data_IF_260778519400
#
_entry.id   IF_260778519400
#
_cell.length_a   1.000
_cell.length_b   1.000
_cell.length_c   1.000
_cell.angle_alpha   90.00
_cell.angle_beta   90.00
_cell.angle_gamma   90.00
#
_symmetry.space_group_name_H-M   'P 1'
#
loop_
_entity.id
_entity.type
_entity.pdbx_description
1 polymer ?
#
# COMPACT_ATOMS: atom_id res chain seq x y z
N UNK A 1 22.45 50.79 -43.08
CA UNK A 1 21.81 49.36 -42.62
C UNK A 1 22.50 48.75 -41.24
N UNK A 2 21.90 48.96 -39.93
CA UNK A 2 22.62 49.13 -39.33
C UNK A 2 21.45 48.61 -37.92
N UNK A 3 21.93 47.79 -37.91
CA UNK A 3 20.88 46.40 -37.06
C UNK A 3 21.98 46.16 -35.75
N UNK A 4 21.43 46.20 -34.33
CA UNK A 4 22.13 46.14 -33.30
C UNK A 4 21.85 47.12 -31.92
N UNK A 5 20.76 46.26 -30.77
CA UNK A 5 20.68 45.11 -30.55
C UNK A 5 19.26 45.57 -29.74
N UNK A 6 18.55 44.28 -29.27
CA UNK A 6 17.29 44.75 -27.96
C UNK A 6 18.00 44.08 -27.24
N UNK A 7 17.08 44.90 -25.91
CA UNK A 7 17.75 44.98 -24.40
C UNK A 7 17.49 43.63 -23.92
N UNK A 8 17.75 42.76 -23.53
CA UNK A 8 17.57 41.48 -22.79
C UNK A 8 17.08 42.17 -21.32
N UNK A 9 15.91 41.58 -21.49
CA UNK A 9 15.37 41.33 -20.60
C UNK A 9 16.08 41.31 -18.64
N UNK A 10 15.44 42.65 -17.99
CA UNK A 10 15.90 41.96 -16.34
C UNK A 10 16.17 40.63 -15.76
N UNK A 11 16.47 40.11 -15.49
CA UNK A 11 16.69 38.60 -14.96
C UNK A 11 16.11 39.54 -13.10
N UNK A 12 15.07 38.70 -12.09
CA UNK A 12 14.39 39.33 -11.19
C UNK A 12 15.94 39.30 -10.44
N UNK A 13 15.81 39.91 -10.05
CA UNK A 13 16.82 40.34 -8.81
C UNK A 13 16.71 39.56 -7.70
N UNK A 14 16.81 38.46 -7.02
CA UNK A 14 16.46 38.10 -5.86
C UNK A 14 17.44 38.32 -4.83
N UNK A 15 17.29 39.12 -3.53
CA UNK A 15 17.41 40.11 -2.98
C UNK A 15 18.89 38.86 -2.18
N UNK A 16 20.04 39.73 -2.40
CA UNK A 16 21.17 39.01 -1.61
C UNK A 16 20.82 37.94 -0.38
N UNK A 17 19.88 38.87 0.72
CA UNK A 17 19.75 38.33 2.13
C UNK A 17 18.65 37.06 1.59
N UNK A 18 18.20 36.60 0.36
CA UNK A 18 17.27 35.40 0.47
C UNK A 18 17.76 34.19 -0.06
N UNK A 19 19.25 34.74 -0.40
CA UNK A 19 20.25 33.36 -1.23
C UNK A 19 20.66 32.69 0.22
N UNK A 20 20.75 33.35 0.95
CA UNK A 20 21.19 32.16 2.03
C UNK A 20 20.19 31.09 2.95
N UNK A 21 18.88 31.54 2.40
CA UNK A 21 17.91 30.89 3.19
C UNK A 21 17.32 30.04 1.90
N UNK A 22 17.38 30.34 0.75
CA UNK A 22 17.49 29.57 -0.46
C UNK A 22 18.77 28.52 -0.73
N UNK A 23 19.38 28.34 -0.28
CA UNK A 23 20.99 27.97 -0.25
C UNK A 23 20.78 26.35 1.07
N UNK A 24 20.28 27.26 1.84
CA UNK A 24 19.90 26.56 3.54
C UNK A 24 18.63 25.45 2.89
N UNK A 25 17.59 25.88 2.18
CA UNK A 25 16.90 25.35 1.96
C UNK A 25 17.44 23.81 0.96
N UNK A 26 17.60 24.34 -0.12
CA UNK A 26 17.95 23.73 -1.22
C UNK A 26 18.74 22.61 -0.42
N UNK A 27 19.85 22.43 0.34
CA UNK A 27 20.83 21.68 0.82
C UNK A 27 20.39 20.84 2.30
N UNK A 28 18.84 21.47 2.43
CA UNK A 28 18.18 20.54 3.74
C UNK A 28 17.23 19.55 2.56
N UNK A 29 16.69 19.90 1.21
CA UNK A 29 16.58 19.04 0.63
C UNK A 29 17.01 18.46 -0.27
N UNK A 30 18.35 18.42 -0.40
CA UNK A 30 19.28 17.83 -1.05
C UNK A 30 19.57 16.67 -0.09
N UNK A 31 19.77 17.05 1.19
CA UNK A 31 20.29 16.16 2.00
C UNK A 31 18.84 15.31 2.61
N UNK A 32 17.94 15.92 2.40
CA UNK A 32 16.88 14.94 2.80
C UNK A 32 16.75 13.90 2.03
N UNK A 33 16.59 14.03 0.09
CA UNK A 33 16.65 13.18 -0.80
C UNK A 33 17.85 12.42 -0.80
N UNK A 34 19.52 12.52 -0.01
CA UNK A 34 20.37 11.66 -0.02
C UNK A 34 19.67 10.71 1.37
N UNK A 35 19.15 11.04 2.64
CA UNK A 35 18.50 10.49 3.34
C UNK A 35 18.22 9.46 3.28
N UNK A 36 16.94 9.80 2.21
CA UNK A 36 15.95 8.56 1.40
C UNK A 36 16.63 7.83 0.80
N UNK A 37 17.35 8.19 -0.23
CA UNK A 37 18.06 6.79 -1.07
C UNK A 37 19.01 6.28 -0.51
N UNK A 38 19.45 6.60 0.71
CA UNK A 38 20.91 5.68 1.69
C UNK A 38 19.65 4.91 2.26
N UNK A 39 18.70 4.97 2.72
CA UNK A 39 17.54 3.93 2.88
C UNK A 39 16.82 3.05 2.09
N UNK A 40 16.62 3.36 1.04
CA UNK A 40 16.00 2.62 -0.02
C UNK A 40 17.66 1.53 -0.23
N UNK A 41 18.53 2.09 -0.35
CA UNK A 41 20.14 1.16 -0.85
C UNK A 41 20.05 0.34 0.86
N UNK A 42 20.20 0.63 1.44
CA UNK A 42 20.02 -0.06 3.04
C UNK A 42 19.36 -1.12 3.39
N UNK A 43 18.58 -0.63 3.19
CA UNK A 43 17.52 -1.38 3.88
C UNK A 43 16.00 -1.63 2.73
N UNK A 44 16.30 -1.83 1.88
CA UNK A 44 15.34 -2.51 0.77
C UNK A 44 14.26 -3.27 0.98
N UNK A 45 14.39 -4.33 2.32
CA UNK A 45 12.79 -4.97 2.66
C UNK A 45 12.32 -3.37 2.90
N UNK A 46 12.90 -2.46 3.53
CA UNK A 46 11.84 -1.35 4.40
C UNK A 46 10.84 -1.07 3.07
N UNK A 47 11.09 -0.90 1.38
CA UNK A 47 10.42 -0.33 0.67
C UNK A 47 9.85 -1.70 0.01
N UNK A 48 9.80 -2.54 0.06
CA UNK A 48 9.34 -3.96 -0.12
C UNK A 48 8.71 -4.55 1.35
N UNK A 49 8.72 -3.86 2.09
CA UNK A 49 7.77 -4.80 3.31
C UNK A 49 6.54 -3.89 4.02
N UNK A 50 6.81 -2.57 3.25
CA UNK A 50 5.14 -2.01 3.60
C UNK A 50 4.38 -1.90 2.20
N UNK A 51 4.41 -3.13 1.59
CA UNK A 51 3.22 -3.14 0.28
C UNK A 51 1.49 -3.24 0.95
N UNK A 52 1.23 -4.26 2.16
CA UNK A 52 0.12 -3.92 2.19
C UNK A 52 -0.68 -2.94 2.90
N UNK A 53 -0.52 -1.75 2.87
CA UNK A 53 -0.83 -0.26 3.72
C UNK A 53 -2.05 -0.28 2.08
N UNK A 54 -1.20 -0.72 0.89
CA UNK A 54 -1.63 0.12 -0.27
C UNK A 54 -2.91 -0.88 -0.66
N UNK A 55 -3.06 -2.17 -0.14
CA UNK A 55 -4.34 -2.70 -0.52
C UNK A 55 -5.38 -2.74 0.52
N UNK A 56 -5.14 -1.65 1.46
CA UNK A 56 -5.73 -1.40 2.68
C UNK A 56 -6.41 -0.25 2.39
N UNK A 57 -7.86 0.09 2.54
CA UNK A 57 -8.79 1.51 3.00
C UNK A 57 -9.11 1.53 4.41
N UNK A 58 -9.20 2.55 4.66
CA UNK A 58 -9.90 3.02 5.87
C UNK A 58 -11.78 3.77 5.54
N UNK A 59 -12.08 3.44 6.33
CA UNK A 59 -13.93 3.27 5.94
C UNK A 59 -14.49 3.72 7.59
N UNK A 60 -15.67 3.82 7.26
CA UNK A 60 -16.45 4.26 8.77
C UNK A 60 -17.03 3.59 9.41
N UNK A 61 -16.86 1.82 8.91
CA UNK A 61 -17.47 1.10 9.64
C UNK A 61 -15.82 -0.08 9.89
N UNK A 62 -15.02 0.29 9.22
CA UNK A 62 -13.44 -0.25 9.36
C UNK A 62 -12.53 0.08 8.64
N UNK A 63 -12.00 -1.30 8.08
CA UNK A 63 -11.20 -1.46 7.38
C UNK A 63 -11.45 -2.36 5.84
N UNK A 64 -11.28 -1.89 4.66
CA UNK A 64 -11.35 -2.74 3.35
C UNK A 64 -9.86 -3.05 3.16
N UNK A 65 -10.03 -4.61 2.95
CA UNK A 65 -8.95 -5.44 2.29
C UNK A 65 -9.33 -5.72 1.23
N UNK A 66 -8.36 -5.41 0.12
CA UNK A 66 -8.03 -5.76 -1.25
C UNK A 66 -7.40 -7.01 -1.72
N UNK A 67 -8.20 -8.08 -1.99
CA UNK A 67 -7.33 -9.11 -2.44
C UNK A 67 -7.61 -10.30 -3.48
N UNK A 68 -6.49 -11.13 -3.42
CA UNK A 68 -6.17 -12.08 -5.53
C UNK A 68 -6.28 -13.07 -4.27
N UNK A 69 -7.51 -13.86 -4.71
CA UNK A 69 -7.76 -15.02 -4.32
C UNK A 69 -7.68 -16.21 -4.90
N UNK A 70 -6.66 -17.28 -4.88
CA UNK A 70 -6.45 -18.62 -5.77
C UNK A 70 -7.32 -19.56 -4.60
N UNK A 71 -8.10 -20.37 -5.14
CA UNK A 71 -8.55 -21.12 -4.78
C UNK A 71 -8.17 -22.10 -5.65
N UNK A 72 -8.43 -23.55 -4.71
CA UNK A 72 -7.99 -25.23 -5.03
C UNK A 72 -6.68 -25.17 -4.71
N UNK A 73 -5.70 -24.41 -3.74
CA UNK A 73 -4.59 -24.93 -3.45
C UNK A 73 -4.20 -26.15 -2.32
N UNK A 74 -3.30 -26.71 -2.61
CA UNK A 74 -3.15 -27.90 -1.72
C UNK A 74 -3.01 -27.25 -0.27
N UNK A 75 -2.75 -25.72 -0.04
CA UNK A 75 -2.06 -25.58 1.61
C UNK A 75 -3.00 -24.10 1.34
N UNK A 76 -3.29 -23.66 2.81
CA UNK A 76 -4.23 -22.53 3.09
C UNK A 76 -3.24 -21.55 3.26
N UNK A 77 -3.11 -20.20 2.85
CA UNK A 77 -2.16 -19.26 3.24
C UNK A 77 -2.17 -18.14 2.71
N UNK A 78 -1.96 -17.38 4.21
CA UNK A 78 -3.04 -15.91 4.74
C UNK A 78 -1.98 -15.19 5.38
N UNK A 79 -1.23 -14.09 4.53
CA UNK A 79 -0.95 -13.43 3.53
C UNK A 79 0.04 -14.73 2.77
N UNK A 80 -0.10 -15.26 1.47
CA UNK A 80 0.81 -15.61 0.71
C UNK A 80 1.66 -14.96 -0.11
N UNK A 81 1.63 -12.88 -0.31
CA UNK A 81 2.43 -12.21 -1.24
C UNK A 81 1.57 -11.11 -1.53
N UNK A 82 2.37 -10.41 -2.07
CA UNK A 82 1.45 -9.15 -2.35
C UNK A 82 2.05 -8.90 -3.93
N UNK A 83 0.75 -8.35 -4.92
CA UNK A 83 0.85 -7.97 -6.01
C UNK A 83 1.03 -6.38 -6.14
N UNK A 84 2.48 -6.21 -6.30
CA UNK A 84 2.71 -4.69 -6.40
C UNK A 84 1.91 -4.23 -7.60
N UNK A 85 1.58 -4.96 -8.66
CA UNK A 85 0.87 -4.09 -10.30
C UNK A 85 -0.52 -3.98 -9.56
N UNK A 86 -1.48 -4.84 -9.10
CA UNK A 86 -2.71 -5.12 -8.41
C UNK A 86 -3.38 -4.01 -7.36
N UNK A 87 -1.77 -3.91 -6.81
CA UNK A 87 -2.31 -3.36 -5.25
C UNK A 87 -3.13 -4.85 -4.13
N UNK A 88 -2.82 -5.55 -4.36
CA UNK A 88 -3.48 -6.48 -3.76
C UNK A 88 -2.95 -7.82 -3.09
N UNK A 89 -3.56 -8.57 -1.80
CA UNK A 89 -2.58 -9.08 -1.17
C UNK A 89 -3.44 -10.78 -1.90
N UNK A 90 -2.32 -11.26 -1.88
CA UNK A 90 -2.17 -12.47 -2.58
C UNK A 90 -2.86 -13.81 -1.39
N UNK A 91 -3.95 -14.43 -1.72
CA UNK A 91 -4.02 -15.46 -0.55
C UNK A 91 -4.24 -16.82 -1.42
N UNK A 92 -4.11 -18.03 -0.36
CA UNK A 92 -4.11 -19.29 -1.25
C UNK A 92 -5.16 -19.98 -0.52
N UNK A 93 -6.48 -20.58 -0.81
CA UNK A 93 -7.07 -21.37 -0.28
C UNK A 93 -8.06 -22.76 -0.66
N UNK A 94 -7.54 -24.12 0.17
CA UNK A 94 -7.88 -25.40 -0.12
C UNK A 94 -9.34 -25.53 -0.59
N UNK A 95 -10.16 -24.53 -0.47
CA UNK A 95 -11.61 -24.76 -0.82
C UNK A 95 -11.51 -24.76 -2.50
N UNK A 96 -12.28 -25.13 -3.30
CA UNK A 96 -12.34 -25.19 -4.73
C UNK A 96 -13.39 -24.10 -4.88
N UNK A 97 -13.43 -23.07 -5.79
CA UNK A 97 -14.38 -21.97 -6.44
C UNK A 97 -15.70 -22.52 -6.71
N UNK A 98 -16.03 -23.63 -5.97
CA UNK A 98 -17.59 -24.48 -6.37
C UNK A 98 -18.84 -23.86 -5.16
N UNK A 99 -19.29 -23.17 -5.55
CA UNK A 99 -20.77 -23.33 -4.62
C UNK A 99 -20.45 -22.30 -3.28
N UNK A 100 -19.66 -21.03 -3.64
CA UNK A 100 -19.48 -20.46 -2.44
C UNK A 100 -18.26 -20.92 -1.43
N UNK A 101 -17.78 -21.80 -1.48
CA UNK A 101 -16.80 -22.44 -0.74
C UNK A 101 -15.74 -21.65 0.03
N UNK A 102 -14.98 -21.41 -1.32
CA UNK A 102 -14.26 -20.69 -0.96
C UNK A 102 -14.23 -19.31 -0.52
N UNK A 103 -15.29 -18.82 -0.68
CA UNK A 103 -15.85 -17.10 0.15
C UNK A 103 -16.16 -17.61 1.47
N UNK A 104 -16.52 -18.62 1.99
CA UNK A 104 -16.79 -19.20 3.50
C UNK A 104 -15.62 -19.80 3.60
N UNK A 105 -14.71 -20.17 3.46
CA UNK A 105 -13.56 -20.77 4.02
C UNK A 105 -12.31 -19.19 3.65
N UNK A 106 -12.81 -18.14 2.62
CA UNK A 106 -12.37 -17.14 3.23
C UNK A 106 -12.40 -16.11 4.26
N UNK A 107 -13.72 -15.90 4.69
CA UNK A 107 -14.53 -15.29 5.50
C UNK A 107 -14.40 -15.84 7.02
N UNK A 108 -13.70 -17.12 7.02
CA UNK A 108 -13.56 -18.01 8.20
C UNK A 108 -11.86 -17.68 8.33
N UNK A 109 -10.84 -17.57 7.63
CA UNK A 109 -10.01 -17.90 7.68
C UNK A 109 -9.31 -15.87 7.95
N UNK A 110 -9.87 -15.05 7.77
CA UNK A 110 -9.79 -13.63 7.70
C UNK A 110 -10.56 -13.44 9.27
N UNK A 111 -11.45 -13.89 9.54
CA UNK A 111 -12.31 -13.92 10.95
C UNK A 111 -11.11 -14.42 12.30
N UNK A 112 -10.42 -15.64 11.67
CA UNK A 112 -9.53 -16.45 12.73
C UNK A 112 -8.22 -15.29 12.89
N UNK A 113 -7.26 -14.76 12.07
CA UNK A 113 -6.26 -14.02 11.37
C UNK A 113 -6.36 -12.68 12.39
N UNK A 114 -7.62 -12.25 12.13
CA UNK A 114 -8.11 -10.68 12.87
C UNK A 114 -8.84 -10.95 14.61
N UNK A 115 -9.03 -12.21 14.78
CA UNK A 115 -9.53 -12.51 16.22
C UNK A 115 -10.87 -11.74 16.05
N UNK A 116 -12.34 -11.70 15.35
CA UNK A 116 -13.00 -11.43 15.32
C UNK A 116 -14.14 -12.25 15.04
N UNK A 117 -15.31 -12.08 15.19
CA UNK A 117 -16.38 -12.87 14.51
C UNK A 117 -16.65 -12.91 13.03
N UNK A 118 -16.99 -14.05 12.56
CA UNK A 118 -17.35 -14.39 10.92
C UNK A 118 -18.25 -13.11 10.33
N UNK A 119 -19.16 -12.97 11.23
CA UNK A 119 -20.62 -11.60 10.89
C UNK A 119 -19.69 -10.17 11.14
N UNK A 120 -18.31 -10.01 11.48
CA UNK A 120 -17.68 -8.58 11.10
C UNK A 120 -16.52 -8.77 9.99
N UNK A 121 -16.64 -9.83 8.78
CA UNK A 121 -15.60 -10.22 7.95
C UNK A 121 -17.12 -10.62 7.11
N UNK A 122 -16.84 -9.41 5.62
CA UNK A 122 -18.10 -9.38 4.74
C UNK A 122 -17.38 -8.76 3.31
N UNK A 123 -17.27 -10.19 2.59
CA UNK A 123 -17.54 -9.94 1.25
C UNK A 123 -18.31 -8.46 0.43
N UNK A 124 -17.63 -7.49 0.39
CA UNK A 124 -18.30 -5.92 -0.46
C UNK A 124 -18.16 -5.63 -2.18
N UNK A 125 -17.30 -6.72 -2.65
CA UNK A 125 -16.94 -6.65 -3.90
C UNK A 125 -16.37 -8.25 -4.32
N UNK A 126 -16.07 -8.74 -5.86
CA UNK A 126 -15.26 -9.70 -6.25
C UNK A 126 -16.02 -11.20 -6.00
N UNK A 127 -17.54 -11.75 -5.37
CA UNK A 127 -18.16 -12.31 -5.23
C UNK A 127 -18.04 -13.58 -6.14
N UNK A 128 -18.13 -13.43 -7.02
CA UNK A 128 -17.65 -13.92 -8.32
C UNK A 128 -16.55 -14.22 -8.98
N UNK A 129 -15.74 -13.79 -8.46
CA UNK A 129 -13.94 -13.53 -9.09
C UNK A 129 -12.71 -13.62 -8.32
N UNK A 130 -11.34 -14.05 -8.66
CA UNK A 130 -10.61 -14.29 -7.76
C UNK A 130 -10.00 -12.69 -7.19
N UNK A 131 -10.56 -11.74 -7.86
CA UNK A 131 -10.38 -10.39 -7.25
C UNK A 131 -11.30 -10.13 -5.90
N UNK A 132 -11.46 -9.99 -4.35
CA UNK A 132 -12.37 -9.28 -3.37
C UNK A 132 -12.34 -8.12 -2.65
N UNK A 133 -12.55 -7.62 -2.64
CA UNK A 133 -12.75 -6.55 -1.55
C UNK A 133 -13.22 -6.98 0.00
N UNK A 134 -12.97 -7.17 0.96
CA UNK A 134 -13.65 -7.44 1.75
C UNK A 134 -13.62 -6.26 3.23
N UNK A 135 -14.26 -6.19 3.76
CA UNK A 135 -14.71 -5.18 5.06
C UNK A 135 -14.47 -6.26 6.08
N UNK A 136 -13.44 -5.63 6.93
CA UNK A 136 -13.49 -6.04 8.32
C UNK A 136 -13.64 -4.87 9.20
N UNK A 137 -14.96 -5.08 10.19
CA UNK A 137 -15.36 -4.61 11.01
C UNK A 137 -14.76 -3.96 12.24
N UNK A 138 -14.89 -3.07 12.53
CA UNK A 138 -14.15 -2.68 13.89
C UNK A 138 -12.44 -2.89 14.28
N UNK A 139 -11.81 -2.67 12.67
CA UNK A 139 -10.95 -3.12 12.65
C UNK A 139 -10.44 -2.08 12.01
N UNK A 140 -9.50 -1.49 12.93
CA UNK A 140 -8.09 -0.08 12.49
C UNK A 140 -7.10 -0.32 11.12
N UNK A 141 -6.60 0.44 10.64
CA UNK A 141 -5.79 0.11 9.40
C UNK A 141 -4.72 -0.23 9.49
N UNK A 142 -4.21 0.64 10.56
CA UNK A 142 -2.44 0.13 11.34
C UNK A 142 -2.90 -1.37 12.08
N UNK A 143 -3.45 -1.53 12.71
CA UNK A 143 -4.18 -2.75 13.58
C UNK A 143 -3.62 -4.06 12.28
N UNK A 144 -4.60 -4.32 11.24
CA UNK A 144 -4.83 -4.87 9.79
C UNK A 144 -3.56 -4.80 9.29
N UNK A 145 -2.60 -4.06 8.89
CA UNK A 145 -1.35 -4.13 7.99
C UNK A 145 -0.87 -4.53 9.45
N UNK A 146 -0.70 -4.52 10.45
CA UNK A 146 0.69 -4.90 11.60
C UNK A 146 0.02 -6.86 11.84
N UNK A 147 -0.71 -7.53 11.68
CA UNK A 147 -1.05 -8.76 11.78
C UNK A 147 -0.88 -9.37 10.58
N UNK A 148 -1.24 -8.55 9.48
CA UNK A 148 -0.44 -8.86 7.87
C UNK A 148 0.60 -9.36 8.08
N UNK A 149 1.80 -8.41 8.43
CA UNK A 149 2.93 -7.76 8.47
C UNK A 149 3.51 -9.11 9.25
N UNK A 150 3.35 -9.60 10.41
CA UNK A 150 3.47 -10.66 11.61
C UNK A 150 3.58 -12.21 11.25
N UNK A 151 2.55 -12.12 9.75
CA UNK A 151 2.49 -13.42 9.15
C UNK A 151 3.17 -13.63 8.07
N UNK A 152 3.76 -12.91 7.43
CA UNK A 152 5.15 -13.28 6.26
C UNK A 152 6.18 -13.90 6.81
N UNK A 153 6.83 -14.79 6.45
CA UNK A 153 7.78 -15.68 6.62
C UNK A 153 8.88 -15.68 5.61
#
# INVERSE_FOLDING_TARGET
MSLSRGKLGRTADIPEDELPELVRQATALSLLYIQILVIDIYNPEITISMPFKDALREVSDGTVIDLEVTPGSKHTCIPSGYNPWRKRIEIKLSQAAQKGKANEQLIERLAILFDIPNSSVNIISGTKNSQKSVLLKAVEIDVAVSVLEKRIK
#
